data_IF_072325823328
#
_entry.id   IF_072325823328
#
_cell.length_a   1.000
_cell.length_b   1.000
_cell.length_c   1.000
_cell.angle_alpha   90.00
_cell.angle_beta   90.00
_cell.angle_gamma   90.00
#
_symmetry.space_group_name_H-M   'P 1'
#
loop_
_entity.id
_entity.type
_entity.pdbx_description
1 polymer ?
#
# COMPACT_ATOMS: atom_id res chain seq x y z
N UNK A 1 19.16 23.72 26.14
CA UNK A 1 18.63 23.72 24.54
C UNK A 1 19.77 23.44 23.78
N UNK A 2 19.89 22.38 22.90
CA UNK A 2 21.27 22.38 22.19
C UNK A 2 20.27 22.88 20.93
N UNK A 3 21.34 23.78 20.43
CA UNK A 3 21.27 24.31 18.90
C UNK A 3 21.33 23.21 18.04
N UNK A 4 20.20 22.76 17.08
CA UNK A 4 20.16 21.39 15.85
C UNK A 4 20.66 22.40 15.05
N UNK A 5 21.84 22.37 14.79
CA UNK A 5 22.48 22.27 13.36
C UNK A 5 22.20 22.53 11.73
N UNK A 6 20.92 22.29 11.51
CA UNK A 6 20.06 22.28 10.49
C UNK A 6 20.96 21.51 9.05
N UNK A 7 22.16 22.72 9.06
CA UNK A 7 23.13 22.67 7.87
C UNK A 7 23.90 21.39 8.22
N UNK A 8 24.19 20.41 9.04
CA UNK A 8 24.77 19.17 9.95
C UNK A 8 23.93 17.79 9.49
N UNK A 9 22.71 18.42 9.23
CA UNK A 9 22.14 16.87 9.13
C UNK A 9 22.69 16.09 7.82
N UNK A 10 22.67 14.82 7.97
CA UNK A 10 23.19 14.33 6.46
C UNK A 10 22.37 14.38 5.52
N UNK A 11 22.13 14.67 4.25
CA UNK A 11 20.84 14.82 3.82
C UNK A 11 20.45 13.37 3.13
N UNK A 12 19.39 13.14 3.12
CA UNK A 12 18.74 11.86 3.04
C UNK A 12 18.83 11.35 1.45
N UNK A 13 19.70 11.56 0.78
CA UNK A 13 19.68 11.45 -0.46
C UNK A 13 19.06 10.28 -1.42
N UNK A 14 18.80 9.68 -0.86
CA UNK A 14 17.37 8.18 -0.85
C UNK A 14 16.91 8.02 -1.09
N UNK A 15 15.73 8.75 -0.43
CA UNK A 15 14.42 9.17 -0.23
C UNK A 15 13.81 8.96 -1.44
N UNK A 16 14.50 9.74 -2.02
CA UNK A 16 13.43 9.56 -3.48
C UNK A 16 13.48 8.33 -4.50
N UNK A 17 15.05 7.82 -4.27
CA UNK A 17 15.11 6.34 -4.88
C UNK A 17 14.15 5.08 -4.25
N UNK A 18 13.90 5.43 -3.14
CA UNK A 18 13.20 4.41 -2.31
C UNK A 18 11.98 4.40 -2.22
N UNK A 19 11.38 5.81 -2.76
CA UNK A 19 10.17 6.23 -2.77
C UNK A 19 9.83 5.45 -4.41
N UNK A 20 10.37 5.85 -5.18
CA UNK A 20 10.58 5.20 -6.67
C UNK A 20 10.55 3.86 -7.05
N UNK A 21 11.46 3.12 -6.18
CA UNK A 21 11.30 1.53 -5.64
C UNK A 21 9.70 0.99 -5.39
N UNK A 22 9.10 1.87 -4.19
CA UNK A 22 7.70 1.23 -3.62
C UNK A 22 6.80 1.13 -4.76
N UNK A 23 6.65 2.34 -5.72
CA UNK A 23 5.89 2.59 -6.96
C UNK A 23 6.09 1.52 -7.78
N UNK A 24 7.53 1.18 -8.29
CA UNK A 24 7.68 0.30 -9.37
C UNK A 24 7.59 -1.16 -8.67
N UNK A 25 7.27 -1.80 -7.31
CA UNK A 25 6.92 -2.88 -6.53
C UNK A 25 5.10 -2.58 -6.75
N UNK A 26 5.16 -1.92 -6.43
CA UNK A 26 3.76 -1.71 -6.72
C UNK A 26 3.00 -2.01 -7.89
N UNK A 27 3.87 -1.51 -8.90
CA UNK A 27 2.93 -1.71 -10.46
C UNK A 27 3.53 -3.43 -10.75
N UNK A 28 4.72 -3.77 -10.19
CA UNK A 28 5.43 -5.45 -10.70
C UNK A 28 4.07 -6.39 -9.88
N UNK A 29 3.48 -6.01 -8.57
CA UNK A 29 2.61 -6.82 -7.90
C UNK A 29 1.52 -6.79 -8.71
N UNK A 30 0.44 -5.55 -8.63
CA UNK A 30 -0.14 -5.37 -9.49
C UNK A 30 -0.59 -6.16 -11.11
N UNK A 31 0.76 -6.45 -11.80
CA UNK A 31 0.73 -7.10 -13.46
C UNK A 31 0.97 -8.38 -12.48
N UNK A 32 1.52 -9.22 -11.76
CA UNK A 32 1.66 -10.41 -11.18
C UNK A 32 0.02 -10.68 -10.94
N UNK A 33 -0.84 -9.94 -10.79
CA UNK A 33 -2.17 -10.02 -9.58
C UNK A 33 -3.21 -9.97 -10.92
N UNK A 34 -3.15 -9.27 -11.75
CA UNK A 34 -3.84 -9.20 -13.16
C UNK A 34 -3.58 -10.55 -13.64
N UNK A 35 -2.41 -11.35 -14.32
CA UNK A 35 -2.34 -12.38 -14.63
C UNK A 35 -2.76 -13.35 -13.96
N UNK A 36 -2.63 -13.61 -12.80
CA UNK A 36 -3.52 -14.86 -12.01
C UNK A 36 -4.87 -14.29 -12.32
N UNK A 37 -5.59 -13.39 -11.77
CA UNK A 37 -7.01 -13.37 -12.64
C UNK A 37 -7.30 -13.64 -13.91
N UNK A 38 -6.36 -13.43 -14.85
CA UNK A 38 -6.65 -13.99 -16.40
C UNK A 38 -6.61 -15.19 -16.41
N UNK A 39 -5.36 -15.92 -16.05
CA UNK A 39 -5.38 -16.95 -15.83
C UNK A 39 -6.31 -18.13 -15.16
N UNK A 40 -7.19 -17.37 -14.53
CA UNK A 40 -8.09 -17.64 -14.00
C UNK A 40 -10.09 -17.48 -14.81
N UNK A 41 -9.39 -16.40 -15.73
CA UNK A 41 -10.76 -16.01 -16.98
C UNK A 41 -11.74 -15.51 -15.67
N UNK A 42 -11.52 -14.83 -14.99
CA UNK A 42 -12.38 -13.94 -14.14
C UNK A 42 -12.10 -12.96 -14.98
N UNK A 43 -13.42 -11.96 -14.65
CA UNK A 43 -13.62 -10.48 -14.94
C UNK A 43 -13.30 -9.77 -13.62
N UNK A 44 -12.63 -9.16 -14.09
CA UNK A 44 -11.96 -7.48 -13.32
C UNK A 44 -11.50 -6.27 -13.46
N UNK A 45 -11.67 -5.19 -12.93
CA UNK A 45 -11.09 -4.15 -13.26
C UNK A 45 -10.10 -3.65 -12.07
N UNK A 46 -8.59 -3.52 -12.48
CA UNK A 46 -7.77 -3.23 -11.60
C UNK A 46 -7.33 -1.59 -11.57
N UNK A 47 -7.35 -0.82 -10.58
CA UNK A 47 -7.11 0.29 -10.26
C UNK A 47 -5.21 0.86 -9.59
N UNK A 48 -4.41 0.82 -10.05
CA UNK A 48 -2.90 1.10 -9.79
C UNK A 48 -3.48 2.63 -9.46
N UNK A 49 -3.38 2.99 -7.82
CA UNK A 49 -3.76 4.49 -7.49
C UNK A 49 -2.25 5.05 -6.93
N UNK A 50 -1.92 6.11 -7.05
CA UNK A 50 -1.07 7.05 -6.22
C UNK A 50 -1.26 6.61 -4.56
N UNK A 51 0.37 5.99 -3.83
CA UNK A 51 0.18 5.96 -2.46
C UNK A 51 0.10 4.43 -1.96
N UNK A 52 0.60 3.43 -2.92
CA UNK A 52 0.78 2.02 -2.65
C UNK A 52 -0.54 1.43 -2.86
N UNK A 53 -1.68 1.90 -2.97
CA UNK A 53 -3.05 1.55 -2.96
C UNK A 53 -3.70 0.80 -4.13
N UNK A 54 -3.77 -0.33 -4.37
CA UNK A 54 -4.28 -0.91 -5.73
C UNK A 54 -5.93 -1.54 -5.06
N UNK A 55 -6.77 -1.16 -6.36
CA UNK A 55 -8.27 -1.52 -5.96
C UNK A 55 -8.20 -2.59 -7.42
N UNK A 56 -9.19 -3.73 -6.91
CA UNK A 56 -9.46 -4.29 -7.76
C UNK A 56 -11.40 -4.34 -7.86
N UNK A 57 -12.05 -4.34 -8.65
CA UNK A 57 -13.70 -4.72 -9.21
C UNK A 57 -13.17 -6.71 -9.72
N UNK A 58 -14.45 -6.99 -9.28
CA UNK A 58 -14.82 -8.41 -9.97
C UNK A 58 -15.75 -8.34 -10.93
N UNK A 59 -15.81 -6.74 -11.81
CA UNK A 59 -16.65 -6.49 -12.57
C UNK A 59 -16.69 -5.14 -13.77
N UNK A 60 -16.53 -5.68 -14.66
CA UNK A 60 -16.46 -4.13 -15.82
C UNK A 60 -17.90 -3.13 -15.73
N UNK A 61 -18.64 -3.81 -15.39
CA UNK A 61 -20.23 -3.17 -15.11
C UNK A 61 -20.56 -3.07 -14.00
N UNK A 62 -21.22 -1.68 -13.76
CA UNK A 62 -21.51 -1.46 -12.42
C UNK A 62 -23.11 -2.04 -12.46
N UNK A 63 -22.78 -2.65 -11.51
CA UNK A 63 -23.98 -3.57 -10.31
C UNK A 63 -24.31 -3.73 -9.15
N UNK A 64 -25.28 -4.12 -8.09
CA UNK A 64 -25.58 -3.75 -6.53
C UNK A 64 -24.82 -4.85 -6.34
N UNK A 65 -24.43 -6.43 -7.01
CA UNK A 65 -23.16 -6.98 -6.75
C UNK A 65 -21.71 -6.94 -6.66
N UNK A 66 -21.32 -5.94 -7.25
CA UNK A 66 -19.89 -5.74 -7.36
C UNK A 66 -19.24 -5.71 -6.37
N UNK A 67 -18.36 -6.77 -6.57
CA UNK A 67 -17.28 -6.46 -5.10
C UNK A 67 -15.97 -5.81 -5.32
N UNK A 68 -15.56 -5.25 -4.30
CA UNK A 68 -14.22 -4.36 -4.15
C UNK A 68 -13.19 -4.96 -3.52
N UNK A 69 -11.86 -5.07 -3.95
CA UNK A 69 -10.97 -5.28 -3.35
C UNK A 69 -10.18 -4.59 -3.17
N UNK A 70 -9.51 -3.99 -1.63
CA UNK A 70 -8.84 -3.43 -1.61
C UNK A 70 -7.23 -3.38 -0.97
N UNK A 71 -5.89 -3.30 -1.41
CA UNK A 71 -4.63 -3.70 -1.42
C UNK A 71 -4.02 -2.64 -0.92
N UNK A 72 -3.37 -2.47 0.27
CA UNK A 72 -2.14 -1.71 0.46
C UNK A 72 -0.71 -2.33 0.46
N UNK A 73 -0.09 -1.82 -0.61
CA UNK A 73 1.21 -2.59 -1.01
C UNK A 73 2.25 -1.80 -0.47
N UNK A 74 2.94 -2.68 0.62
CA UNK A 74 4.33 -2.44 1.61
C UNK A 74 5.00 -2.52 1.37
N UNK A 75 6.23 -2.15 1.44
CA UNK A 75 7.81 -3.21 1.04
C UNK A 75 8.44 -2.66 2.30
N UNK A 76 8.98 -3.47 3.26
CA UNK A 76 9.64 -3.67 4.41
C UNK A 76 11.00 -4.48 4.61
N UNK A 77 11.86 -4.62 4.60
CA UNK A 77 13.34 -5.22 5.02
C UNK A 77 13.01 -6.57 5.79
N UNK A 78 11.75 -6.66 6.93
CA UNK A 78 11.62 -7.12 8.08
C UNK A 78 10.38 -7.64 7.80
N UNK A 79 9.87 -9.40 7.59
CA UNK A 79 8.82 -9.58 7.34
C UNK A 79 7.59 -8.62 8.53
N UNK A 80 6.47 -8.82 7.81
CA UNK A 80 5.16 -8.88 8.94
C UNK A 80 4.95 -9.48 9.75
N UNK A 81 4.50 -9.38 11.30
CA UNK A 81 4.00 -10.40 11.87
C UNK A 81 3.16 -9.52 12.26
N UNK A 82 1.54 -10.59 13.00
CA UNK A 82 0.48 -9.93 13.48
C UNK A 82 0.36 -8.80 14.46
N UNK A 83 1.62 -9.38 15.17
CA UNK A 83 1.72 -8.23 16.50
C UNK A 83 2.55 -6.46 15.77
N UNK A 84 2.89 -6.68 14.80
CA UNK A 84 3.67 -5.75 13.88
C UNK A 84 2.55 -5.02 13.32
N UNK A 85 1.97 -5.46 13.03
CA UNK A 85 0.14 -5.10 12.59
C UNK A 85 -0.65 -4.39 12.99
N UNK A 86 -1.03 -5.13 14.09
CA UNK A 86 -1.88 -5.02 15.06
C UNK A 86 -1.46 -3.56 16.35
N UNK A 87 0.22 -3.65 16.46
CA UNK A 87 0.53 -3.28 17.55
C UNK A 87 0.04 -1.44 17.24
N UNK A 88 -0.50 -0.81 18.04
CA UNK A 88 -0.78 0.62 18.54
C UNK A 88 0.06 1.39 19.19
N UNK A 89 0.29 2.48 19.19
CA UNK A 89 0.57 3.60 20.32
C UNK A 89 -0.22 4.10 21.29
N UNK A 90 0.50 4.64 21.98
CA UNK A 90 -0.33 5.26 22.68
C UNK A 90 -1.05 6.59 22.14
N UNK A 91 -2.67 6.65 21.34
CA UNK A 91 -3.05 7.95 21.04
C UNK A 91 -2.43 7.90 19.51
N UNK A 92 -2.25 6.46 19.20
CA UNK A 92 -2.56 5.92 17.76
C UNK A 92 -3.12 5.01 17.37
N UNK A 93 -3.07 4.69 15.80
CA UNK A 93 -3.66 3.75 15.34
C UNK A 93 -2.56 2.41 14.72
N UNK A 94 -3.35 1.40 14.99
CA UNK A 94 -2.44 0.21 14.06
C UNK A 94 -2.69 0.27 12.72
N UNK A 95 -1.72 -0.29 12.25
CA UNK A 95 -1.63 -0.18 10.50
C UNK A 95 -2.77 -1.10 10.10
N UNK A 96 -4.08 -2.14 10.61
CA UNK A 96 -5.13 -2.35 10.31
C UNK A 96 -6.19 -1.57 10.56
N UNK A 97 -5.73 -0.78 12.06
CA UNK A 97 -6.78 0.60 12.32
C UNK A 97 -6.95 1.42 11.33
N UNK A 98 -5.64 2.28 11.16
CA UNK A 98 -5.64 3.04 9.89
C UNK A 98 -6.37 2.47 8.58
N UNK A 99 -6.70 1.20 7.99
CA UNK A 99 -7.31 0.92 7.06
C UNK A 99 -8.55 0.56 7.23
N UNK A 100 -9.06 1.01 8.39
CA UNK A 100 -10.58 0.81 8.51
C UNK A 100 -11.05 2.36 9.20
N UNK A 101 -10.01 2.91 9.45
CA UNK A 101 -10.64 4.16 9.75
C UNK A 101 -10.66 5.40 9.12
N UNK A 102 -9.65 4.92 7.95
CA UNK A 102 -9.35 5.69 6.67
C UNK A 102 -10.40 5.76 5.45
N UNK A 103 -11.25 4.80 5.89
CA UNK A 103 -12.93 4.78 4.29
C UNK A 103 -13.60 5.61 5.44
N UNK A 104 -13.47 6.52 5.94
CA UNK A 104 -14.22 7.39 6.04
C UNK A 104 -14.58 8.91 4.91
#
# INVERSE_FOLDING_TARGET
MANKNILNEKERENNGLDTQLRFHYQADWAIVYLLEKLLKEEEFVIFVEYHEDVICSNSTHLHDDVEFEFYQIKTTEANFTIDNLCKYEVGGNSIIGKMILGVE
#
